data_IF_257287135743
#
_entry.id   IF_257287135743
#
_cell.length_a   1.000
_cell.length_b   1.000
_cell.length_c   1.000
_cell.angle_alpha   90.00
_cell.angle_beta   90.00
_cell.angle_gamma   90.00
#
_symmetry.space_group_name_H-M   'P 1'
#
loop_
_entity.id
_entity.type
_entity.pdbx_description
1 polymer ?
2 non-polymer ?
#
# COMPACT_ATOMS: atom_id res chain seq x y z
N UNK A 3 12.69 12.64 -15.17
CA UNK A 3 13.84 13.43 -14.75
C UNK A 3 13.85 13.64 -13.25
N UNK A 4 14.12 12.57 -12.50
CA UNK A 4 14.14 12.64 -11.04
C UNK A 4 15.10 11.59 -10.51
N UNK A 5 15.56 11.81 -9.29
CA UNK A 5 16.47 10.86 -8.65
C UNK A 5 15.75 9.56 -8.34
N UNK A 6 16.43 8.44 -8.60
CA UNK A 6 15.80 7.12 -8.54
C UNK A 6 16.16 6.37 -7.27
N UNK A 7 16.70 7.04 -6.26
CA UNK A 7 17.03 6.36 -5.01
C UNK A 7 15.78 5.80 -4.34
N UNK A 8 14.71 6.60 -4.28
CA UNK A 8 13.43 6.19 -3.73
C UNK A 8 12.36 6.42 -4.78
N UNK A 9 11.55 5.40 -5.04
CA UNK A 9 10.47 5.49 -6.01
C UNK A 9 9.14 5.32 -5.28
N UNK A 10 8.19 6.21 -5.56
CA UNK A 10 6.87 6.18 -4.94
C UNK A 10 5.85 5.85 -6.02
N UNK A 11 5.09 4.78 -5.80
CA UNK A 11 4.07 4.33 -6.74
C UNK A 11 2.70 4.69 -6.17
N UNK A 12 2.04 5.68 -6.75
CA UNK A 12 0.71 6.10 -6.31
C UNK A 12 -0.32 5.32 -7.11
N UNK A 13 -0.83 4.25 -6.54
CA UNK A 13 -1.74 3.33 -7.23
C UNK A 13 -3.17 3.67 -6.85
N UNK A 14 -4.02 3.89 -7.85
CA UNK A 14 -5.41 4.19 -7.62
C UNK A 14 -5.63 5.64 -7.25
N UNK A 15 -6.91 5.97 -7.04
CA UNK A 15 -7.27 7.31 -6.64
C UNK A 15 -6.76 7.65 -5.25
N UNK A 16 -6.90 6.72 -4.31
CA UNK A 16 -6.41 6.95 -2.95
C UNK A 16 -4.89 7.12 -2.94
N UNK A 17 -4.18 6.28 -3.70
CA UNK A 17 -2.73 6.44 -3.78
C UNK A 17 -2.32 7.75 -4.43
N UNK A 18 -2.99 8.12 -5.53
CA UNK A 18 -2.66 9.36 -6.20
C UNK A 18 -2.93 10.59 -5.33
N UNK A 19 -4.05 10.59 -4.61
CA UNK A 19 -4.36 11.73 -3.75
C UNK A 19 -3.40 11.81 -2.58
N UNK A 20 -3.04 10.65 -2.00
CA UNK A 20 -2.09 10.64 -0.89
C UNK A 20 -0.74 11.18 -1.33
N UNK A 21 -0.27 10.72 -2.49
CA UNK A 21 1.04 11.10 -2.97
C UNK A 21 1.12 12.45 -3.66
N UNK A 22 0.01 13.17 -3.78
CA UNK A 22 0.04 14.47 -4.44
C UNK A 22 0.86 15.48 -3.66
N UNK A 23 1.14 15.23 -2.39
CA UNK A 23 1.93 16.15 -1.57
C UNK A 23 3.43 15.99 -1.79
N UNK A 24 3.86 14.96 -2.52
CA UNK A 24 5.28 14.71 -2.76
C UNK A 24 5.73 15.18 -4.13
N UNK A 25 4.89 15.92 -4.85
CA UNK A 25 5.30 16.45 -6.15
C UNK A 25 6.44 17.44 -6.02
N UNK A 26 6.38 18.31 -5.01
CA UNK A 26 7.45 19.25 -4.79
C UNK A 26 8.77 18.56 -4.47
N UNK A 27 8.70 17.45 -3.74
CA UNK A 27 9.92 16.68 -3.45
C UNK A 27 10.52 16.12 -4.73
N UNK A 28 9.67 15.66 -5.65
CA UNK A 28 10.17 15.21 -6.96
C UNK A 28 10.81 16.38 -7.70
N UNK A 29 10.19 17.56 -7.62
CA UNK A 29 10.78 18.73 -8.24
C UNK A 29 12.13 19.09 -7.63
N UNK A 30 12.34 18.75 -6.37
CA UNK A 30 13.59 19.03 -5.67
C UNK A 30 14.58 17.88 -5.75
N UNK A 31 14.25 16.81 -6.47
CA UNK A 31 15.16 15.69 -6.63
C UNK A 31 15.30 14.77 -5.45
N UNK A 32 14.44 14.90 -4.44
CA UNK A 32 14.51 14.00 -3.30
C UNK A 32 14.20 12.56 -3.70
N UNK A 33 13.18 12.37 -4.52
CA UNK A 33 12.80 11.03 -4.95
C UNK A 33 12.01 11.13 -6.25
N UNK A 34 11.88 9.99 -6.92
CA UNK A 34 11.07 9.87 -8.12
C UNK A 34 9.72 9.26 -7.76
N UNK A 35 8.69 9.65 -8.52
CA UNK A 35 7.34 9.21 -8.24
C UNK A 35 6.60 8.91 -9.53
N UNK A 36 5.87 7.81 -9.54
CA UNK A 36 5.09 7.38 -10.69
C UNK A 36 3.63 7.20 -10.28
N UNK A 37 2.73 7.79 -11.05
CA UNK A 37 1.30 7.61 -10.84
C UNK A 37 0.82 6.43 -11.68
N UNK A 38 0.21 5.45 -11.04
CA UNK A 38 -0.38 4.30 -11.72
C UNK A 38 -1.86 4.28 -11.37
N UNK A 39 -2.71 4.30 -12.39
CA UNK A 39 -4.15 4.29 -12.16
C UNK A 39 -4.85 3.81 -13.42
N UNK A 40 -6.08 3.35 -13.24
CA UNK A 40 -6.94 3.01 -14.36
C UNK A 40 -7.76 4.20 -14.84
N UNK A 41 -7.75 5.31 -14.11
CA UNK A 41 -8.51 6.49 -14.47
C UNK A 41 -7.67 7.73 -14.26
N UNK A 42 -7.99 8.78 -15.02
CA UNK A 42 -7.32 10.06 -14.91
C UNK A 42 -8.22 11.10 -14.24
N UNK A 43 -9.32 10.68 -13.63
CA UNK A 43 -10.24 11.63 -13.01
C UNK A 43 -9.58 12.38 -11.85
N UNK A 44 -8.82 11.67 -11.01
CA UNK A 44 -8.15 12.32 -9.90
C UNK A 44 -6.97 13.17 -10.37
N UNK A 45 -6.31 12.75 -11.45
CA UNK A 45 -5.09 13.40 -11.92
C UNK A 45 -5.36 14.46 -12.98
N UNK A 46 -6.25 15.41 -12.68
CA UNK A 46 -6.54 16.49 -13.61
C UNK A 46 -5.74 17.75 -13.34
N UNK A 47 -5.01 17.82 -12.23
CA UNK A 47 -4.25 19.03 -11.91
C UNK A 47 -2.87 18.71 -11.33
N UNK A 48 -2.32 17.53 -11.60
CA UNK A 48 -1.01 17.18 -11.07
C UNK A 48 0.08 18.02 -11.71
N UNK A 49 1.08 18.40 -10.90
CA UNK A 49 2.20 19.17 -11.41
C UNK A 49 3.12 18.30 -12.27
N UNK A 50 3.28 17.04 -11.90
CA UNK A 50 4.14 16.14 -12.66
C UNK A 50 3.60 15.93 -14.06
N UNK A 51 4.51 15.81 -15.02
CA UNK A 51 4.12 15.62 -16.41
C UNK A 51 3.55 14.24 -16.66
N UNK A 52 3.11 14.04 -17.89
CA UNK A 52 2.55 12.75 -18.27
C UNK A 52 3.60 11.66 -18.36
N UNK A 53 4.89 12.02 -18.42
CA UNK A 53 5.93 11.02 -18.43
C UNK A 53 6.06 10.29 -17.09
N UNK A 54 5.50 10.87 -16.02
CA UNK A 54 5.43 10.22 -14.72
C UNK A 54 4.06 9.61 -14.44
N UNK A 55 3.18 9.59 -15.43
CA UNK A 55 1.82 9.10 -15.27
C UNK A 55 1.59 7.97 -16.25
N UNK A 56 1.14 6.83 -15.74
CA UNK A 56 0.76 5.69 -16.55
C UNK A 56 -0.69 5.33 -16.27
N UNK A 57 -1.49 5.22 -17.33
CA UNK A 57 -2.90 4.88 -17.24
C UNK A 57 -3.11 3.57 -17.99
N UNK A 58 -3.80 2.62 -17.35
CA UNK A 58 -4.02 1.32 -17.96
C UNK A 58 -4.86 1.46 -19.22
N UNK A 59 -4.58 0.57 -20.19
CA UNK A 59 -5.27 0.58 -21.47
C UNK A 59 -5.89 -0.79 -21.73
N UNK A 60 -7.00 -0.79 -22.45
CA UNK A 60 -7.69 -2.03 -22.80
C UNK A 60 -7.05 -2.64 -24.05
N UNK A 61 -7.73 -3.63 -24.63
CA UNK A 61 -7.19 -4.30 -25.81
C UNK A 61 -7.06 -3.33 -26.98
N UNK A 62 -8.02 -2.42 -27.13
CA UNK A 62 -8.00 -1.47 -28.24
C UNK A 62 -7.03 -0.32 -28.03
N UNK A 63 -6.14 -0.42 -27.04
CA UNK A 63 -5.17 0.63 -26.81
C UNK A 63 -5.75 1.92 -26.29
N UNK A 64 -6.96 1.88 -25.75
CA UNK A 64 -7.64 3.06 -25.24
C UNK A 64 -7.60 3.03 -23.72
N UNK A 65 -7.28 4.17 -23.12
CA UNK A 65 -7.14 4.24 -21.67
C UNK A 65 -8.48 3.98 -20.99
N UNK A 66 -8.43 3.20 -19.91
CA UNK A 66 -9.63 2.84 -19.16
C UNK A 66 -10.17 4.07 -18.41
N UNK A 67 -11.33 3.90 -17.79
CA UNK A 67 -11.96 4.95 -17.02
C UNK A 67 -12.41 4.44 -15.67
N UNK A 68 -11.53 3.69 -15.00
CA UNK A 68 -11.80 3.20 -13.66
C UNK A 68 -12.46 1.83 -13.66
N UNK A 69 -12.29 1.13 -12.53
CA UNK A 69 -12.87 -0.18 -12.35
C UNK A 69 -14.18 -0.17 -11.59
N UNK A 70 -14.48 0.91 -10.86
CA UNK A 70 -15.72 0.97 -10.12
C UNK A 70 -15.82 -0.04 -9.01
N UNK A 71 -14.74 -0.23 -8.24
CA UNK A 71 -14.70 -1.16 -7.11
C UNK A 71 -14.98 -2.59 -7.54
N UNK A 72 -14.70 -2.92 -8.78
CA UNK A 72 -14.85 -4.29 -9.29
C UNK A 72 -13.47 -4.80 -9.64
N UNK A 73 -12.89 -5.59 -8.73
CA UNK A 73 -11.51 -6.04 -8.90
C UNK A 73 -11.35 -6.95 -10.10
N UNK A 74 -12.32 -7.81 -10.35
CA UNK A 74 -12.22 -8.77 -11.44
C UNK A 74 -12.58 -8.16 -12.80
N UNK A 75 -13.04 -6.91 -12.84
CA UNK A 75 -13.43 -6.31 -14.11
C UNK A 75 -12.25 -6.15 -15.05
N UNK A 76 -11.10 -5.67 -14.53
CA UNK A 76 -9.92 -5.41 -15.35
C UNK A 76 -8.68 -6.02 -14.74
N UNK A 77 -8.84 -7.10 -13.96
CA UNK A 77 -7.68 -7.72 -13.32
C UNK A 77 -6.73 -8.29 -14.36
N UNK A 78 -7.26 -8.91 -15.41
CA UNK A 78 -6.40 -9.51 -16.43
C UNK A 78 -5.56 -8.46 -17.14
N UNK A 79 -6.18 -7.34 -17.53
CA UNK A 79 -5.43 -6.29 -18.20
C UNK A 79 -4.36 -5.70 -17.30
N UNK A 80 -4.68 -5.50 -16.02
CA UNK A 80 -3.71 -4.96 -15.08
C UNK A 80 -2.52 -5.90 -14.94
N UNK A 81 -2.79 -7.19 -14.72
CA UNK A 81 -1.71 -8.15 -14.54
C UNK A 81 -0.89 -8.30 -15.82
N UNK A 82 -1.51 -8.09 -16.99
CA UNK A 82 -0.76 -8.15 -18.23
C UNK A 82 0.09 -6.91 -18.46
N UNK A 83 -0.38 -5.75 -18.00
CA UNK A 83 0.32 -4.50 -18.25
C UNK A 83 1.30 -4.10 -17.15
N UNK A 84 1.35 -4.84 -16.04
CA UNK A 84 2.30 -4.50 -14.97
C UNK A 84 3.75 -4.50 -15.44
N UNK A 85 4.24 -5.52 -16.15
CA UNK A 85 5.65 -5.46 -16.59
C UNK A 85 5.99 -4.26 -17.45
N UNK A 86 5.07 -3.81 -18.29
CA UNK A 86 5.32 -2.63 -19.09
C UNK A 86 5.53 -1.39 -18.24
N UNK A 87 4.81 -1.30 -17.11
CA UNK A 87 5.01 -0.18 -16.20
C UNK A 87 6.44 -0.18 -15.67
N UNK A 88 6.92 -1.34 -15.25
CA UNK A 88 8.27 -1.43 -14.70
C UNK A 88 9.33 -1.17 -15.77
N UNK A 89 9.06 -1.55 -17.02
CA UNK A 89 10.00 -1.24 -18.09
C UNK A 89 10.05 0.26 -18.37
N UNK A 90 8.88 0.89 -18.49
CA UNK A 90 8.84 2.33 -18.80
C UNK A 90 9.39 3.14 -17.63
N UNK A 91 8.92 2.87 -16.42
CA UNK A 91 9.37 3.56 -15.22
C UNK A 91 10.30 2.62 -14.46
N UNK A 92 11.59 2.92 -14.48
CA UNK A 92 12.56 2.06 -13.82
C UNK A 92 12.32 2.08 -12.32
N UNK A 93 12.09 0.94 -11.68
CA UNK A 93 11.86 0.94 -10.23
C UNK A 93 13.09 1.44 -9.48
N UNK A 94 12.84 2.20 -8.42
CA UNK A 94 13.92 2.72 -7.62
C UNK A 94 14.56 1.63 -6.79
N UNK A 95 15.68 2.00 -6.15
CA UNK A 95 16.37 1.04 -5.29
C UNK A 95 15.50 0.64 -4.12
N UNK A 96 14.72 1.58 -3.59
CA UNK A 96 13.69 1.29 -2.60
C UNK A 96 12.37 1.84 -3.11
N UNK A 97 11.33 1.01 -3.10
CA UNK A 97 10.04 1.35 -3.67
C UNK A 97 8.98 1.43 -2.58
N UNK A 98 8.12 2.42 -2.68
CA UNK A 98 7.05 2.66 -1.71
C UNK A 98 5.74 2.66 -2.49
N UNK A 99 5.09 1.50 -2.56
CA UNK A 99 3.83 1.35 -3.30
C UNK A 99 2.68 1.72 -2.37
N UNK A 100 1.94 2.76 -2.75
CA UNK A 100 0.79 3.24 -1.99
C UNK A 100 -0.47 2.84 -2.73
N UNK A 101 -1.38 2.16 -2.02
CA UNK A 101 -2.63 1.75 -2.65
C UNK A 101 -3.66 1.48 -1.56
N UNK A 102 -4.92 1.43 -1.97
CA UNK A 102 -6.04 1.18 -1.08
C UNK A 102 -6.61 -0.21 -1.34
N UNK A 103 -6.90 -0.93 -0.26
CA UNK A 103 -7.42 -2.29 -0.40
C UNK A 103 -8.88 -2.32 -0.84
N UNK A 104 -9.59 -1.20 -0.75
CA UNK A 104 -11.02 -1.19 -1.00
C UNK A 104 -11.38 -0.90 -2.46
N UNK A 105 -10.56 -0.14 -3.17
CA UNK A 105 -10.88 0.19 -4.55
C UNK A 105 -10.73 -1.00 -5.48
N UNK A 106 -11.35 -0.87 -6.64
CA UNK A 106 -11.25 -1.92 -7.64
C UNK A 106 -10.03 -1.85 -8.53
N UNK A 107 -9.25 -0.79 -8.42
CA UNK A 107 -8.05 -0.61 -9.23
C UNK A 107 -6.78 -0.58 -8.40
N UNK A 108 -6.75 0.22 -7.33
CA UNK A 108 -5.57 0.24 -6.48
C UNK A 108 -5.32 -1.08 -5.80
N UNK A 109 -6.39 -1.75 -5.35
CA UNK A 109 -6.24 -3.02 -4.66
C UNK A 109 -5.82 -4.15 -5.57
N UNK A 110 -5.80 -3.94 -6.88
CA UNK A 110 -5.32 -4.94 -7.83
C UNK A 110 -3.94 -4.58 -8.38
N UNK A 111 -3.77 -3.35 -8.86
CA UNK A 111 -2.47 -2.93 -9.39
C UNK A 111 -1.44 -2.73 -8.31
N UNK A 112 -1.87 -2.57 -7.05
CA UNK A 112 -0.94 -2.46 -5.94
C UNK A 112 -0.25 -3.76 -5.64
N UNK A 113 -1.04 -4.78 -5.25
CA UNK A 113 -0.45 -6.10 -5.03
C UNK A 113 0.27 -6.67 -6.25
N UNK A 114 -0.22 -6.39 -7.46
CA UNK A 114 0.50 -6.84 -8.65
C UNK A 114 1.87 -6.19 -8.74
N UNK A 115 1.95 -4.88 -8.49
CA UNK A 115 3.23 -4.20 -8.48
C UNK A 115 4.14 -4.77 -7.40
N UNK A 116 3.60 -5.00 -6.20
CA UNK A 116 4.41 -5.51 -5.10
C UNK A 116 4.95 -6.89 -5.44
N UNK A 117 4.10 -7.76 -5.98
CA UNK A 117 4.53 -9.12 -6.31
C UNK A 117 5.58 -9.11 -7.42
N UNK A 118 5.38 -8.28 -8.45
CA UNK A 118 6.35 -8.22 -9.53
C UNK A 118 7.69 -7.67 -9.05
N UNK A 119 7.66 -6.64 -8.21
CA UNK A 119 8.90 -6.09 -7.66
C UNK A 119 9.61 -7.11 -6.79
N UNK A 120 8.87 -7.82 -5.93
CA UNK A 120 9.48 -8.83 -5.08
C UNK A 120 10.08 -9.95 -5.90
N UNK A 121 9.39 -10.38 -6.96
CA UNK A 121 9.91 -11.44 -7.82
C UNK A 121 11.17 -11.00 -8.56
N UNK A 122 11.24 -9.72 -8.94
CA UNK A 122 12.43 -9.18 -9.58
C UNK A 122 13.59 -9.00 -8.62
N UNK A 123 13.35 -9.15 -7.31
CA UNK A 123 14.38 -8.94 -6.32
C UNK A 123 14.47 -7.52 -5.79
N UNK A 124 13.53 -6.66 -6.13
CA UNK A 124 13.54 -5.29 -5.64
C UNK A 124 13.11 -5.24 -4.18
N UNK A 125 13.38 -4.10 -3.55
CA UNK A 125 13.00 -3.86 -2.16
C UNK A 125 11.79 -2.93 -2.15
N UNK A 126 10.66 -3.42 -1.69
CA UNK A 126 9.40 -2.69 -1.74
C UNK A 126 8.75 -2.70 -0.37
N UNK A 127 8.30 -1.52 0.08
CA UNK A 127 7.53 -1.36 1.31
C UNK A 127 6.21 -0.70 0.93
N UNK A 128 5.11 -1.33 1.30
CA UNK A 128 3.78 -0.88 0.89
C UNK A 128 3.19 0.06 1.94
N UNK A 129 2.47 1.08 1.47
CA UNK A 129 1.61 1.90 2.31
C UNK A 129 0.18 1.60 1.93
N UNK A 130 -0.62 1.19 2.91
CA UNK A 130 -1.94 0.62 2.66
C UNK A 130 -2.98 1.39 3.46
N UNK A 131 -4.07 1.76 2.80
CA UNK A 131 -5.20 2.41 3.45
C UNK A 131 -6.45 1.58 3.13
N UNK A 132 -7.08 1.04 4.17
CA UNK A 132 -8.22 0.16 4.01
C UNK A 132 -9.48 0.85 4.53
N UNK A 133 -10.57 0.76 3.76
CA UNK A 133 -11.83 1.39 4.09
C UNK A 133 -12.93 0.34 4.20
N UNK A 134 -13.90 0.62 5.07
CA UNK A 134 -15.00 -0.30 5.34
C UNK A 134 -16.32 0.44 5.35
N UNK A 135 -16.56 1.25 4.33
CA UNK A 135 -17.79 2.03 4.25
C UNK A 135 -18.91 1.27 3.55
N UNK A 136 -18.59 0.48 2.54
CA UNK A 136 -19.57 -0.32 1.82
C UNK A 136 -19.18 -1.79 1.88
N UNK A 137 -20.16 -2.66 1.66
CA UNK A 137 -19.89 -4.10 1.67
C UNK A 137 -18.89 -4.48 0.60
N UNK A 138 -19.01 -3.88 -0.59
CA UNK A 138 -18.06 -4.16 -1.65
C UNK A 138 -16.65 -3.75 -1.24
N UNK A 139 -16.51 -2.61 -0.57
CA UNK A 139 -15.20 -2.17 -0.10
C UNK A 139 -14.62 -3.16 0.91
N UNK A 140 -15.44 -3.64 1.84
CA UNK A 140 -14.96 -4.58 2.84
C UNK A 140 -14.53 -5.89 2.20
N UNK A 141 -15.33 -6.41 1.26
CA UNK A 141 -14.98 -7.65 0.59
C UNK A 141 -13.70 -7.48 -0.22
N UNK A 142 -13.56 -6.34 -0.90
CA UNK A 142 -12.33 -6.08 -1.65
C UNK A 142 -11.13 -6.01 -0.73
N UNK A 143 -11.27 -5.35 0.42
CA UNK A 143 -10.17 -5.26 1.36
C UNK A 143 -9.76 -6.63 1.88
N UNK A 144 -10.76 -7.46 2.22
CA UNK A 144 -10.45 -8.80 2.71
C UNK A 144 -9.75 -9.62 1.62
N UNK A 145 -10.25 -9.56 0.39
CA UNK A 145 -9.63 -10.30 -0.70
C UNK A 145 -8.20 -9.83 -0.95
N UNK A 146 -7.97 -8.51 -0.91
CA UNK A 146 -6.64 -7.98 -1.17
C UNK A 146 -5.68 -8.35 -0.06
N UNK A 147 -6.13 -8.31 1.19
CA UNK A 147 -5.25 -8.71 2.29
C UNK A 147 -4.91 -10.20 2.21
N UNK A 148 -5.89 -11.04 1.89
CA UNK A 148 -5.62 -12.46 1.70
C UNK A 148 -4.64 -12.68 0.55
N UNK A 149 -4.81 -11.92 -0.54
CA UNK A 149 -3.89 -12.05 -1.66
C UNK A 149 -2.48 -11.62 -1.31
N UNK A 150 -2.35 -10.55 -0.52
CA UNK A 150 -1.02 -10.13 -0.09
C UNK A 150 -0.37 -11.16 0.82
N UNK A 151 -1.14 -11.75 1.74
CA UNK A 151 -0.59 -12.82 2.56
C UNK A 151 -0.16 -14.01 1.71
N UNK A 152 -0.99 -14.39 0.72
CA UNK A 152 -0.63 -15.48 -0.17
C UNK A 152 0.63 -15.15 -0.96
N UNK A 153 0.75 -13.90 -1.41
CA UNK A 153 1.95 -13.50 -2.15
C UNK A 153 3.18 -13.57 -1.28
N UNK A 154 3.06 -13.14 -0.01
CA UNK A 154 4.19 -13.25 0.91
C UNK A 154 4.59 -14.70 1.12
N UNK A 155 3.60 -15.59 1.26
CA UNK A 155 3.93 -16.99 1.50
C UNK A 155 4.51 -17.66 0.25
N UNK A 156 4.00 -17.30 -0.93
CA UNK A 156 4.39 -17.99 -2.14
C UNK A 156 5.61 -17.43 -2.85
N UNK A 157 5.96 -16.18 -2.54
CA UNK A 157 7.17 -15.59 -3.07
C UNK A 157 8.38 -15.81 -2.17
N UNK A 158 8.19 -16.41 -0.99
CA UNK A 158 9.26 -16.64 -0.02
C UNK A 158 9.97 -15.33 0.31
N UNK A 159 9.20 -14.25 0.43
CA UNK A 159 9.76 -12.94 0.69
C UNK A 159 8.68 -12.11 1.37
N UNK A 160 8.96 -11.52 2.53
CA UNK A 160 7.92 -10.81 3.26
C UNK A 160 7.40 -9.59 2.52
N UNK A 161 6.10 -9.35 2.66
CA UNK A 161 5.45 -8.18 2.10
C UNK A 161 5.27 -7.19 3.25
N UNK A 162 6.13 -6.17 3.30
CA UNK A 162 6.06 -5.18 4.37
C UNK A 162 4.93 -4.21 4.08
N UNK A 163 4.05 -4.02 5.05
CA UNK A 163 2.82 -3.27 4.88
C UNK A 163 2.72 -2.23 5.98
N UNK A 164 2.47 -0.99 5.60
CA UNK A 164 2.15 0.09 6.55
C UNK A 164 0.63 0.22 6.55
N UNK A 165 -0.02 -0.46 7.49
CA UNK A 165 -1.46 -0.57 7.49
C UNK A 165 -2.10 0.63 8.17
N UNK A 166 -3.12 1.20 7.53
CA UNK A 166 -3.87 2.33 8.05
C UNK A 166 -5.35 2.09 7.87
N UNK A 167 -6.15 2.73 8.72
CA UNK A 167 -7.60 2.56 8.73
C UNK A 167 -8.27 3.91 8.51
N UNK A 168 -9.31 3.92 7.67
CA UNK A 168 -10.03 5.16 7.42
C UNK A 168 -10.90 5.55 8.61
N UNK A 169 -11.61 4.60 9.19
CA UNK A 169 -12.51 4.87 10.28
C UNK A 169 -11.92 4.78 11.68
N UNK A 170 -10.60 4.61 11.80
CA UNK A 170 -9.99 4.44 13.10
C UNK A 170 -10.07 5.74 13.90
N UNK A 171 -10.58 5.63 15.14
CA UNK A 171 -10.66 6.77 16.06
C UNK A 171 -11.47 7.92 15.47
N UNK A 172 -12.36 7.63 14.52
CA UNK A 172 -13.14 8.67 13.89
C UNK A 172 -12.35 9.63 13.05
N UNK A 173 -11.16 9.23 12.59
CA UNK A 173 -10.36 10.11 11.75
C UNK A 173 -10.97 10.25 10.37
N UNK A 174 -10.80 11.43 9.79
CA UNK A 174 -11.25 11.68 8.43
C UNK A 174 -10.22 11.14 7.44
N UNK A 175 -10.52 11.29 6.15
CA UNK A 175 -9.55 10.89 5.13
C UNK A 175 -8.32 11.79 5.14
N UNK A 176 -8.49 13.06 5.51
CA UNK A 176 -7.35 13.98 5.55
C UNK A 176 -6.34 13.55 6.62
N UNK A 177 -6.83 13.14 7.78
CA UNK A 177 -5.92 12.71 8.84
C UNK A 177 -5.17 11.44 8.43
N UNK A 178 -5.85 10.50 7.80
CA UNK A 178 -5.19 9.29 7.32
C UNK A 178 -4.16 9.64 6.26
N UNK A 179 -4.49 10.60 5.38
CA UNK A 179 -3.52 11.05 4.38
C UNK A 179 -2.29 11.65 5.06
N UNK A 180 -2.49 12.46 6.10
CA UNK A 180 -1.36 13.03 6.81
C UNK A 180 -0.50 11.95 7.46
N UNK A 181 -1.14 10.94 8.05
CA UNK A 181 -0.40 9.83 8.65
C UNK A 181 0.44 9.10 7.60
N UNK A 182 -0.16 8.80 6.46
CA UNK A 182 0.55 8.09 5.40
C UNK A 182 1.67 8.97 4.85
N UNK A 183 1.45 10.28 4.76
CA UNK A 183 2.49 11.18 4.30
C UNK A 183 3.67 11.20 5.26
N UNK A 184 3.39 11.21 6.57
CA UNK A 184 4.47 11.16 7.55
C UNK A 184 5.25 9.85 7.41
N UNK A 185 4.54 8.74 7.26
CA UNK A 185 5.22 7.45 7.10
C UNK A 185 6.08 7.43 5.85
N UNK A 186 5.55 7.97 4.75
CA UNK A 186 6.30 7.98 3.50
C UNK A 186 7.52 8.88 3.59
N UNK A 187 7.38 10.04 4.24
CA UNK A 187 8.53 10.93 4.41
C UNK A 187 9.61 10.27 5.25
N UNK A 188 9.21 9.59 6.33
CA UNK A 188 10.19 8.89 7.16
C UNK A 188 10.86 7.76 6.38
N UNK A 189 10.10 7.03 5.57
CA UNK A 189 10.70 5.98 4.75
C UNK A 189 11.66 6.56 3.72
N UNK A 190 11.31 7.69 3.12
CA UNK A 190 12.19 8.32 2.15
C UNK A 190 13.49 8.77 2.79
N UNK A 191 13.41 9.35 4.00
CA UNK A 191 14.64 9.73 4.71
C UNK A 191 15.45 8.49 5.06
N UNK A 192 14.79 7.42 5.49
CA UNK A 192 15.50 6.18 5.80
C UNK A 192 16.17 5.59 4.56
N UNK A 193 15.48 5.63 3.43
CA UNK A 193 15.95 5.00 2.20
C UNK A 193 16.82 5.92 1.34
N UNK A 194 17.12 7.13 1.82
CA UNK A 194 17.89 8.07 1.02
C UNK A 194 19.31 7.58 0.76
N UNK A 195 19.84 6.71 1.62
CA UNK A 195 21.19 6.23 1.48
C UNK A 195 22.25 7.18 1.99
N UNK A 196 21.86 8.31 2.58
CA UNK A 196 22.80 9.30 3.08
C UNK A 196 23.11 9.12 4.56
N UNK A 197 22.51 8.13 5.21
CA UNK A 197 22.76 7.90 6.63
C UNK A 197 24.18 7.37 6.84
N UNK A 198 24.81 7.79 7.94
CA UNK A 198 26.23 7.53 8.11
C UNK A 198 26.52 6.04 8.31
N UNK A 199 25.80 5.40 9.23
CA UNK A 199 26.14 4.04 9.63
C UNK A 199 25.24 2.99 9.00
N UNK A 200 24.42 3.37 8.02
CA UNK A 200 23.47 2.46 7.40
C UNK A 200 23.88 2.16 5.98
N UNK A 201 24.01 0.88 5.65
CA UNK A 201 24.43 0.41 4.35
C UNK A 201 23.26 -0.17 3.58
N UNK A 202 23.49 -0.41 2.29
CA UNK A 202 22.47 -1.04 1.46
C UNK A 202 22.18 -2.46 1.91
N UNK A 203 23.23 -3.20 2.31
CA UNK A 203 23.02 -4.57 2.77
C UNK A 203 22.20 -4.60 4.05
N UNK A 204 22.42 -3.63 4.94
CA UNK A 204 21.64 -3.56 6.17
C UNK A 204 20.15 -3.40 5.87
N UNK A 205 19.82 -2.51 4.94
CA UNK A 205 18.42 -2.32 4.57
C UNK A 205 17.86 -3.51 3.82
N UNK A 206 18.69 -4.18 3.01
CA UNK A 206 18.23 -5.39 2.33
C UNK A 206 17.87 -6.48 3.34
N UNK A 207 18.72 -6.67 4.36
CA UNK A 207 18.41 -7.67 5.38
C UNK A 207 17.25 -7.22 6.26
N UNK A 208 17.07 -5.91 6.45
CA UNK A 208 15.95 -5.41 7.23
C UNK A 208 14.63 -5.68 6.52
N UNK A 209 14.54 -5.34 5.24
CA UNK A 209 13.31 -5.54 4.50
C UNK A 209 13.05 -7.02 4.26
N UNK A 210 14.06 -7.75 3.80
CA UNK A 210 13.98 -9.20 3.64
C UNK A 210 14.46 -9.87 4.93
N UNK A 211 13.64 -9.72 5.97
CA UNK A 211 14.05 -10.14 7.31
C UNK A 211 14.38 -11.62 7.43
N UNK A 212 13.69 -12.58 6.78
CA UNK A 212 14.05 -13.99 6.99
C UNK A 212 15.45 -14.36 6.52
N UNK A 213 16.16 -13.45 5.86
CA UNK A 213 17.56 -13.71 5.52
C UNK A 213 18.41 -13.84 6.79
N UNK A 214 18.16 -13.01 7.78
CA UNK A 214 18.92 -13.01 9.02
C UNK A 214 18.13 -13.63 10.16
N UNK A 215 16.86 -13.27 10.29
CA UNK A 215 16.04 -13.80 11.39
C UNK A 215 15.84 -15.30 11.27
N UNK A 216 15.62 -15.79 10.04
CA UNK A 216 15.32 -17.18 9.84
C UNK A 216 13.88 -17.56 10.04
N UNK A 217 13.00 -16.59 10.29
CA UNK A 217 11.58 -16.86 10.47
C UNK A 217 10.91 -17.16 9.14
N UNK A 218 9.66 -17.60 9.22
CA UNK A 218 8.91 -17.90 8.02
C UNK A 218 8.55 -16.62 7.29
N UNK A 219 8.73 -16.55 5.98
CA UNK A 219 8.37 -15.32 5.23
C UNK A 219 6.86 -15.16 5.16
N UNK A 220 6.36 -14.08 5.77
CA UNK A 220 4.94 -13.78 5.79
C UNK A 220 4.77 -12.27 5.69
N UNK A 221 3.52 -11.82 5.63
CA UNK A 221 3.25 -10.40 5.59
C UNK A 221 3.71 -9.77 6.90
N UNK A 222 4.44 -8.66 6.80
CA UNK A 222 5.02 -7.99 7.96
C UNK A 222 4.45 -6.57 8.05
N UNK A 223 4.30 -6.09 9.27
CA UNK A 223 3.76 -4.76 9.52
C UNK A 223 4.89 -3.81 9.88
N UNK A 224 4.80 -2.57 9.39
CA UNK A 224 5.79 -1.55 9.65
C UNK A 224 5.19 -0.45 10.51
N UNK A 225 5.83 -0.15 11.63
CA UNK A 225 5.41 0.92 12.53
C UNK A 225 6.58 1.88 12.73
N UNK A 226 6.27 3.17 12.76
CA UNK A 226 7.29 4.20 12.90
C UNK A 226 7.02 5.00 14.16
N UNK A 227 8.05 5.21 14.97
CA UNK A 227 7.93 5.89 16.24
C UNK A 227 9.02 6.94 16.38
N UNK A 228 8.72 8.00 17.14
CA UNK A 228 9.69 9.01 17.50
C UNK A 228 9.98 8.90 18.99
N UNK A 229 11.23 9.14 19.37
CA UNK A 229 11.62 9.04 20.75
C UNK A 229 11.84 7.60 21.19
N UNK A 230 11.82 7.40 22.51
CA UNK A 230 12.13 6.12 23.11
C UNK A 230 10.95 5.52 23.88
N UNK A 231 9.77 6.16 23.82
CA UNK A 231 8.64 5.67 24.57
C UNK A 231 8.03 4.40 23.96
N UNK A 232 8.36 4.09 22.71
CA UNK A 232 7.82 2.90 22.06
C UNK A 232 8.47 1.62 22.56
N UNK A 233 9.56 1.71 23.33
CA UNK A 233 10.25 0.51 23.80
C UNK A 233 9.39 -0.28 24.78
N UNK A 234 8.51 0.39 25.51
CA UNK A 234 7.68 -0.30 26.50
C UNK A 234 6.67 -1.24 25.84
N UNK A 235 6.06 -0.80 24.75
CA UNK A 235 4.96 -1.55 24.15
C UNK A 235 5.41 -2.53 23.09
N UNK A 236 6.55 -2.28 22.44
CA UNK A 236 7.03 -3.17 21.38
C UNK A 236 8.41 -3.72 21.73
N UNK A 237 8.57 -4.18 22.96
CA UNK A 237 9.86 -4.64 23.44
C UNK A 237 10.36 -5.90 22.72
N UNK A 238 9.50 -6.59 21.98
CA UNK A 238 9.86 -7.82 21.29
C UNK A 238 9.42 -7.76 19.84
N UNK A 239 10.11 -6.99 19.01
CA UNK A 239 9.83 -6.99 17.57
C UNK A 239 10.67 -8.03 16.85
N UNK A 240 10.31 -8.26 15.58
CA UNK A 240 11.15 -9.09 14.73
C UNK A 240 12.45 -8.36 14.40
N UNK A 241 12.34 -7.09 14.01
CA UNK A 241 13.49 -6.28 13.68
C UNK A 241 13.10 -4.82 13.82
N UNK A 242 14.11 -3.96 13.94
CA UNK A 242 13.86 -2.53 13.99
C UNK A 242 15.14 -1.79 13.60
N UNK A 243 14.97 -0.68 12.88
CA UNK A 243 16.07 0.16 12.44
C UNK A 243 15.82 1.58 12.91
N UNK A 244 16.78 2.17 13.60
CA UNK A 244 16.63 3.49 14.20
C UNK A 244 17.59 4.47 13.58
N UNK A 245 17.10 5.69 13.32
CA UNK A 245 17.92 6.79 12.83
C UNK A 245 18.03 7.83 13.94
N UNK A 246 19.25 8.17 14.30
CA UNK A 246 19.47 9.09 15.41
C UNK A 246 19.97 10.44 14.90
N UNK A 247 19.58 11.54 15.53
CA UNK A 247 20.23 12.82 15.25
C UNK A 247 21.63 12.87 15.86
N UNK A 248 22.28 14.03 15.78
CA UNK A 248 23.61 14.18 16.35
C UNK A 248 23.56 14.02 17.86
N UNK A 249 24.57 13.32 18.40
CA UNK A 249 24.72 13.02 19.83
C UNK A 249 23.38 12.63 20.46
N UNK A 250 22.79 11.56 19.94
CA UNK A 250 21.54 11.02 20.44
C UNK A 250 21.79 9.68 21.10
N UNK A 251 21.21 9.48 22.27
CA UNK A 251 21.39 8.23 23.00
C UNK A 251 20.69 7.08 22.29
N UNK A 252 21.27 5.90 22.39
CA UNK A 252 20.74 4.72 21.72
C UNK A 252 19.44 4.26 22.39
N UNK A 253 18.78 3.31 21.73
CA UNK A 253 17.56 2.71 22.26
C UNK A 253 17.91 1.45 23.03
N UNK A 254 17.38 1.32 24.24
CA UNK A 254 17.65 0.18 25.09
C UNK A 254 16.34 -0.48 25.50
N UNK A 255 16.46 -1.73 25.96
CA UNK A 255 15.30 -2.47 26.41
C UNK A 255 14.55 -3.20 25.33
N UNK A 256 14.97 -3.10 24.07
CA UNK A 256 14.32 -3.77 22.95
C UNK A 256 15.13 -5.01 22.61
N UNK A 257 14.46 -6.16 22.60
CA UNK A 257 15.08 -7.43 22.27
C UNK A 257 14.55 -7.88 20.91
N UNK A 258 15.32 -7.62 19.86
CA UNK A 258 14.93 -7.94 18.51
C UNK A 258 15.92 -8.93 17.89
N UNK A 259 15.42 -9.77 17.00
CA UNK A 259 16.28 -10.72 16.30
C UNK A 259 17.28 -9.99 15.42
N UNK A 260 16.86 -8.87 14.82
CA UNK A 260 17.70 -8.08 13.95
C UNK A 260 17.53 -6.61 14.31
N UNK A 261 18.62 -5.84 14.17
CA UNK A 261 18.55 -4.43 14.49
C UNK A 261 19.60 -3.68 13.67
N UNK A 262 19.25 -2.46 13.27
CA UNK A 262 20.14 -1.59 12.52
C UNK A 262 20.14 -0.20 13.14
N UNK A 263 21.22 0.52 12.89
CA UNK A 263 21.39 1.88 13.40
C UNK A 263 21.81 2.78 12.25
N UNK A 264 21.40 4.04 12.34
CA UNK A 264 21.79 5.03 11.35
C UNK A 264 21.84 6.39 12.00
N UNK A 265 22.56 7.30 11.35
CA UNK A 265 22.73 8.65 11.85
C UNK A 265 22.29 9.64 10.77
N UNK A 266 21.45 10.59 11.16
CA UNK A 266 20.85 11.56 10.25
C UNK A 266 21.83 12.70 10.02
N UNK A 267 22.01 13.16 8.78
CA UNK A 267 22.91 14.29 8.54
C UNK A 267 22.41 15.55 9.21
N UNK A 268 23.35 16.44 9.53
CA UNK A 268 23.01 17.65 10.27
C UNK A 268 22.01 18.53 9.54
N UNK A 269 21.92 18.43 8.22
CA UNK A 269 20.97 19.22 7.45
C UNK A 269 19.64 18.52 7.23
N UNK A 270 19.53 17.25 7.58
CA UNK A 270 18.31 16.50 7.32
C UNK A 270 17.21 16.93 8.28
N UNK A 271 15.94 16.86 7.86
CA UNK A 271 14.81 17.25 8.73
C UNK A 271 14.41 16.14 9.70
N UNK A 272 15.34 15.73 10.56
CA UNK A 272 15.08 14.80 11.63
C UNK A 272 15.69 15.37 12.90
N UNK A 273 14.87 15.57 13.92
CA UNK A 273 15.32 16.18 15.17
C UNK A 273 15.26 15.24 16.37
N UNK A 274 14.55 14.12 16.25
CA UNK A 274 14.51 13.12 17.31
C UNK A 274 14.63 11.74 16.68
N UNK A 275 15.08 10.78 17.50
CA UNK A 275 15.31 9.43 16.99
C UNK A 275 14.04 8.85 16.41
N UNK A 276 14.14 8.29 15.21
CA UNK A 276 13.01 7.71 14.50
C UNK A 276 13.29 6.23 14.26
N UNK A 277 12.35 5.38 14.65
CA UNK A 277 12.51 3.94 14.57
C UNK A 277 11.50 3.34 13.63
N UNK A 278 11.93 2.33 12.87
CA UNK A 278 11.08 1.58 11.94
C UNK A 278 11.05 0.14 12.43
N UNK A 279 9.90 -0.29 12.96
CA UNK A 279 9.77 -1.54 13.68
C UNK A 279 8.94 -2.51 12.84
N UNK A 280 9.45 -3.72 12.67
CA UNK A 280 8.75 -4.78 11.96
C UNK A 280 8.20 -5.80 12.96
N UNK A 281 6.93 -6.14 12.82
CA UNK A 281 6.31 -7.11 13.71
C UNK A 281 5.12 -7.74 13.00
N UNK A 282 4.80 -8.98 13.39
CA UNK A 282 3.65 -9.69 12.87
C UNK A 282 2.65 -10.06 13.97
N UNK A 283 2.89 -9.63 15.21
CA UNK A 283 1.99 -10.00 16.30
C UNK A 283 0.67 -9.26 16.25
N UNK A 284 0.60 -8.14 15.54
CA UNK A 284 -0.63 -7.37 15.41
C UNK A 284 -1.39 -7.68 14.13
N UNK A 285 -0.90 -8.62 13.32
CA UNK A 285 -1.61 -9.00 12.11
C UNK A 285 -2.91 -9.74 12.41
N UNK A 286 -2.92 -10.53 13.48
CA UNK A 286 -4.13 -11.24 13.85
C UNK A 286 -5.28 -10.31 14.16
N UNK A 287 -5.00 -9.21 14.86
CA UNK A 287 -6.04 -8.23 15.13
C UNK A 287 -6.58 -7.60 13.87
N UNK A 288 -5.70 -7.29 12.92
CA UNK A 288 -6.14 -6.70 11.65
C UNK A 288 -7.04 -7.68 10.90
N UNK A 289 -6.63 -8.94 10.83
CA UNK A 289 -7.43 -9.95 10.13
C UNK A 289 -8.77 -10.13 10.81
N UNK A 290 -8.78 -10.15 12.14
CA UNK A 290 -10.04 -10.30 12.88
C UNK A 290 -10.95 -9.11 12.64
N UNK A 291 -10.40 -7.90 12.60
CA UNK A 291 -11.23 -6.71 12.34
C UNK A 291 -11.82 -6.75 10.94
N UNK A 292 -11.02 -7.14 9.94
CA UNK A 292 -11.54 -7.25 8.58
C UNK A 292 -12.64 -8.32 8.52
N UNK A 293 -12.42 -9.45 9.19
CA UNK A 293 -13.42 -10.51 9.20
C UNK A 293 -14.69 -10.06 9.91
N UNK A 294 -14.55 -9.27 10.97
CA UNK A 294 -15.72 -8.74 11.67
C UNK A 294 -16.52 -7.81 10.77
N UNK A 295 -15.84 -6.94 10.02
CA UNK A 295 -16.54 -6.07 9.09
C UNK A 295 -17.25 -6.89 8.01
N UNK A 296 -16.58 -7.91 7.48
CA UNK A 296 -17.19 -8.75 6.46
C UNK A 296 -18.41 -9.48 7.02
N UNK A 297 -18.30 -10.00 8.25
CA UNK A 297 -19.43 -10.69 8.87
C UNK A 297 -20.59 -9.75 9.11
N UNK A 298 -20.31 -8.52 9.57
CA UNK A 298 -21.37 -7.55 9.80
C UNK A 298 -22.10 -7.23 8.50
N UNK A 299 -21.34 -7.00 7.43
CA UNK A 299 -21.98 -6.69 6.16
C UNK A 299 -22.72 -7.89 5.58
N UNK A 300 -22.23 -9.11 5.80
CA UNK A 300 -22.93 -10.28 5.30
C UNK A 300 -24.22 -10.52 6.07
N UNK A 301 -24.21 -10.30 7.38
CA UNK A 301 -25.43 -10.41 8.16
C UNK A 301 -26.42 -9.32 7.81
N UNK A 302 -25.94 -8.14 7.44
CA UNK A 302 -26.83 -7.10 6.92
C UNK A 302 -27.41 -7.52 5.56
N UNK A 303 -26.59 -8.15 4.72
CA UNK A 303 -27.02 -8.54 3.38
C UNK A 303 -28.07 -9.63 3.42
N UNK A 304 -27.89 -10.64 4.28
CA UNK A 304 -28.85 -11.73 4.35
C UNK A 304 -30.22 -11.27 4.83
N UNK A 305 -30.30 -10.11 5.47
CA UNK A 305 -31.56 -9.55 5.93
C UNK A 305 -32.26 -8.72 4.86
N UNK A 306 -31.68 -8.59 3.67
CA UNK A 306 -32.33 -7.86 2.60
C UNK A 306 -33.66 -8.50 2.23
N UNK A 307 -34.70 -7.68 2.13
CA UNK A 307 -35.99 -8.17 1.70
C UNK A 307 -35.93 -8.57 0.23
N UNK A 308 -36.53 -9.71 -0.10
CA UNK A 308 -36.51 -10.20 -1.46
C UNK A 308 -37.24 -9.23 -2.38
N UNK A 309 -36.62 -8.92 -3.51
CA UNK A 309 -37.21 -7.98 -4.45
C UNK A 309 -38.51 -8.57 -5.03
N UNK A 310 -39.54 -7.76 -5.21
CA UNK A 310 -40.79 -8.28 -5.77
C UNK A 310 -40.63 -8.68 -7.22
N UNK A 311 -40.65 -9.98 -7.48
CA UNK A 311 -40.43 -10.51 -8.81
C UNK A 311 -41.76 -10.67 -9.54
N UNK A 312 -41.79 -10.28 -10.82
CA UNK A 312 -42.97 -10.51 -11.63
C UNK A 312 -43.04 -11.98 -12.01
N UNK A 313 -44.24 -12.42 -12.37
CA UNK A 313 -44.46 -13.83 -12.65
C UNK A 313 -43.67 -14.30 -13.85
N UNK A 314 -43.27 -15.57 -13.80
CA UNK A 314 -42.58 -16.17 -14.94
C UNK A 314 -43.52 -16.26 -16.15
N UNK A 315 -44.79 -16.58 -15.91
CA UNK A 315 -45.78 -16.54 -16.97
C UNK A 315 -45.98 -15.11 -17.48
N UNK A 316 -45.76 -14.11 -16.63
CA UNK A 316 -45.79 -12.73 -17.09
C UNK A 316 -44.61 -12.43 -18.01
N UNK A 317 -43.44 -12.98 -17.70
CA UNK A 317 -42.29 -12.84 -18.60
C UNK A 317 -42.57 -13.52 -19.92
N UNK A 318 -43.26 -14.68 -19.88
CA UNK A 318 -43.72 -15.30 -21.12
C UNK A 318 -44.69 -14.38 -21.86
N UNK A 319 -45.54 -13.66 -21.11
CA UNK A 319 -46.43 -12.68 -21.71
C UNK A 319 -45.67 -11.47 -22.24
N UNK A 320 -44.41 -11.29 -21.84
CA UNK A 320 -43.61 -10.13 -22.23
C UNK A 320 -42.57 -10.47 -23.30
N UNK A 321 -42.76 -11.57 -24.03
CA UNK A 321 -41.80 -11.97 -25.06
C UNK A 321 -41.77 -11.01 -26.24
N UNK A 322 -42.74 -10.11 -26.35
CA UNK A 322 -42.72 -9.12 -27.42
C UNK A 322 -41.59 -8.12 -27.20
N UNK A 323 -41.17 -7.48 -28.29
CA UNK A 323 -40.11 -6.49 -28.20
C UNK A 323 -40.57 -5.31 -27.36
N UNK A 324 -39.65 -4.78 -26.55
CA UNK A 324 -39.97 -3.69 -25.65
C UNK A 324 -40.56 -4.11 -24.32
N UNK A 325 -40.82 -5.40 -24.13
CA UNK A 325 -41.37 -5.92 -22.87
C UNK A 325 -42.66 -5.22 -22.50
N UNK A 326 -43.55 -5.05 -23.48
CA UNK A 326 -44.85 -4.44 -23.27
C UNK A 326 -45.89 -5.55 -23.14
N UNK A 327 -46.63 -5.53 -22.02
CA UNK A 327 -47.62 -6.58 -21.80
C UNK A 327 -48.88 -6.36 -22.64
N UNK A 328 -49.22 -5.11 -22.94
CA UNK A 328 -50.43 -4.76 -23.69
C UNK A 328 -51.68 -5.33 -23.01
X LIG B 1 -11.48 4.24 -9.77
X LIG B 1 -10.08 4.17 -10.38
X LIG B 1 -11.81 5.62 -9.19
X LIG B 1 -12.60 3.62 -10.59
X LIG B 1 -11.34 3.26 -8.37
X LIG B 1 -10.10 3.26 -7.35
X LIG B 1 -9.39 1.94 -7.26
X LIG B 1 -9.25 4.50 -7.56
X LIG B 1 -10.99 3.57 -5.76
X LIG B 1 -10.06 4.13 -4.31
X LIG B 1 -8.68 3.54 -4.28
X LIG B 1 -10.20 5.63 -4.19
X LIG B 1 -10.98 3.44 -3.12
X LIG B 1 -12.13 4.11 -2.67
X LIG B 1 -12.13 4.01 -1.16
X LIG B 1 -10.96 4.60 -0.60
X LIG B 1 -13.31 4.73 -0.49
X LIG B 1 -13.67 4.16 0.74
X LIG B 1 -12.71 6.10 -0.19
X LIG B 1 -13.27 6.79 0.88
X LIG B 1 -11.24 5.78 0.07
X LIG B 1 -10.38 6.83 -0.41
X LIG B 1 -10.35 7.36 -1.68
X LIG B 1 -9.47 8.31 -1.80
X LIG B 1 -8.91 8.43 -0.56
X LIG B 1 -7.90 9.31 -0.09
X LIG B 1 -7.30 10.17 -0.69
X LIG B 1 -7.65 9.07 1.26
X LIG B 1 -8.25 8.14 2.05
X LIG B 1 -7.84 8.08 3.34
X LIG B 1 -9.18 7.34 1.61
X LIG B 1 -9.47 7.52 0.32
#
# INVERSE_FOLDING_TARGET
>A
SNAQENQVHIWAVGGCGGEIGSAFEGEVAKGLHSMTYVDTSRANLRDSTLGDDHIYIFKDAAGRELDGSGKKRDENAELICSQIPGILNKHTPGKFNIVVFSLSGGSGSVAGPALVANLLERGERVVCCIVASFDDERQTINADRTFKGLMAAAEGLKRPVIVSYHMNGENGKSEQDVNLDVQVVISQLCVLFSGENRRLDSADLENFLNHPRVTGLEPTITELNTFMGYEWTKENDSPIAFCTLYPKDATKVMGVSAIYSCDGFVPESSPIREATSFVLSTDRLGGIIKQIADEAKRYIEHRNARQQAPKVGDETVAEAKNSGFLLF
>B hetero
1 G2P PG O1G O2G O3G O3B PB O1B O2B C3A PA O1A O2A O5' C5' C4' O4' C3' O3' C2' O2' C1' N9 C8 N7 C5 C6 O6 N1 C2 N2 N3 C4
#
